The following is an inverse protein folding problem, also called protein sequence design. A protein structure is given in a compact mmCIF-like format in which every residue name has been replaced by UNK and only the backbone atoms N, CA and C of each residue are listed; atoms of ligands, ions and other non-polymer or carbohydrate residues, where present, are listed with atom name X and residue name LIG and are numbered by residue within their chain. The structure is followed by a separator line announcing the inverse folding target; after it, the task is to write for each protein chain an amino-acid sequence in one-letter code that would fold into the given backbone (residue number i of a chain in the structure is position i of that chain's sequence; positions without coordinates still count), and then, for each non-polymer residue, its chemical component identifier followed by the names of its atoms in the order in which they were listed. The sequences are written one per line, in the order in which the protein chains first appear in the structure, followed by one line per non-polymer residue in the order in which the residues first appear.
data_IF_939580860158
#
_entry.id   IF_939580860158
#
_cell.length_a   1.000
_cell.length_b   1.000
_cell.length_c   1.000
_cell.angle_alpha   90.00
_cell.angle_beta   90.00
_cell.angle_gamma   90.00
#
_symmetry.space_group_name_H-M   'P 1'
#
loop_
_entity.id
_entity.type
_entity.pdbx_description
1 polymer ?
#
# COMPACT_ATOMS: atom_id res chain seq x y z
N UNK A 1 59.16 -46.34 -100.31
CA UNK A 1 60.10 -45.05 -100.33
C UNK A 1 59.99 -44.56 -99.18
N UNK A 2 61.25 -44.48 -98.36
CA UNK A 2 62.26 -43.35 -98.01
C UNK A 2 61.33 -42.11 -97.37
N UNK A 3 61.47 -41.85 -96.09
CA UNK A 3 63.31 -41.20 -95.54
C UNK A 3 63.56 -41.29 -94.53
N UNK A 4 64.55 -41.10 -93.88
CA UNK A 4 65.21 -40.85 -92.94
C UNK A 4 64.99 -39.98 -91.63
N UNK A 5 64.62 -39.64 -90.08
CA UNK A 5 64.80 -39.02 -89.35
C UNK A 5 65.45 -39.20 -88.10
N UNK A 6 66.59 -38.44 -87.59
CA UNK A 6 67.48 -38.65 -86.39
C UNK A 6 66.98 -39.17 -85.15
N UNK A 7 67.14 -40.30 -84.36
CA UNK A 7 66.84 -40.52 -82.96
C UNK A 7 67.70 -39.38 -82.05
N UNK A 8 67.58 -38.46 -81.24
CA UNK A 8 68.14 -37.73 -79.74
C UNK A 8 67.84 -38.57 -78.79
N UNK A 9 69.06 -38.92 -78.07
CA UNK A 9 68.75 -39.75 -76.93
C UNK A 9 68.73 -38.44 -75.95
N UNK A 10 67.75 -38.43 -75.62
CA UNK A 10 67.63 -37.76 -74.23
C UNK A 10 67.69 -38.29 -73.10
N UNK A 11 68.99 -37.99 -72.39
CA UNK A 11 69.02 -38.15 -70.53
C UNK A 11 68.35 -37.60 -69.83
N UNK A 12 66.97 -38.66 -69.15
CA UNK A 12 66.36 -38.55 -68.34
C UNK A 12 67.04 -38.39 -67.56
N UNK A 13 67.58 -36.92 -66.33
CA UNK A 13 67.94 -37.37 -65.06
C UNK A 13 66.70 -37.47 -64.36
N UNK A 14 66.78 -38.66 -63.80
CA UNK A 14 65.86 -39.43 -62.24
C UNK A 14 65.97 -37.71 -61.38
N UNK A 15 65.15 -37.11 -60.80
CA UNK A 15 64.93 -36.11 -59.93
C UNK A 15 64.55 -37.34 -58.83
N UNK A 16 65.59 -37.59 -58.02
CA UNK A 16 64.87 -38.00 -56.25
C UNK A 16 63.67 -36.95 -55.77
N UNK A 17 62.69 -37.17 -56.06
CA UNK A 17 61.53 -36.50 -55.01
C UNK A 17 61.65 -37.11 -53.88
N UNK A 18 62.96 -36.49 -53.11
CA UNK A 18 62.77 -36.57 -51.39
C UNK A 18 61.50 -36.16 -50.84
N UNK A 19 60.67 -37.17 -50.56
CA UNK A 19 59.12 -36.79 -49.35
C UNK A 19 59.90 -36.31 -48.47
N UNK A 20 59.82 -34.74 -48.17
CA UNK A 20 60.18 -34.18 -47.09
C UNK A 20 58.94 -34.15 -46.37
N UNK A 21 59.41 -35.19 -45.13
CA UNK A 21 58.50 -35.52 -44.02
C UNK A 21 58.20 -34.28 -43.47
N UNK A 22 56.65 -33.86 -43.14
CA UNK A 22 56.25 -32.69 -42.55
C UNK A 22 57.29 -32.57 -40.62
N UNK A 23 57.30 -31.23 -40.44
CA UNK A 23 58.03 -31.24 -38.68
C UNK A 23 56.95 -32.14 -37.78
N UNK A 24 58.06 -32.65 -36.94
CA UNK A 24 56.86 -33.15 -35.80
C UNK A 24 56.03 -31.77 -34.92
N UNK A 25 55.27 -31.82 -34.43
CA UNK A 25 54.72 -30.91 -33.56
C UNK A 25 55.01 -30.75 -32.64
N UNK A 26 55.26 -29.45 -32.03
CA UNK A 26 56.42 -28.83 -31.09
C UNK A 26 55.08 -28.11 -30.07
N UNK A 27 54.27 -27.72 -30.14
CA UNK A 27 53.15 -27.06 -29.31
C UNK A 27 52.37 -26.33 -30.04
N UNK A 28 51.05 -26.08 -29.29
CA UNK A 28 49.86 -25.41 -29.71
C UNK A 28 50.07 -23.74 -28.76
N UNK A 29 49.26 -22.77 -29.27
CA UNK A 29 49.36 -21.65 -28.79
C UNK A 29 47.47 -20.89 -28.74
N UNK A 30 47.13 -20.65 -28.21
CA UNK A 30 45.72 -20.47 -28.50
C UNK A 30 46.05 -18.34 -28.45
N UNK A 31 44.97 -17.59 -29.20
CA UNK A 31 44.73 -16.19 -29.36
C UNK A 31 43.54 -16.02 -29.50
N UNK A 32 42.97 -15.19 -28.54
CA UNK A 32 43.69 -14.67 -27.37
C UNK A 32 43.99 -15.28 -26.51
N UNK A 33 44.85 -14.99 -25.19
CA UNK A 33 44.75 -15.86 -23.92
C UNK A 33 44.11 -15.61 -22.98
N UNK A 34 43.27 -14.61 -22.84
CA UNK A 34 41.99 -13.78 -21.92
C UNK A 34 41.21 -13.23 -22.67
N UNK A 35 39.88 -13.34 -22.75
CA UNK A 35 38.22 -12.70 -22.94
C UNK A 35 37.57 -12.22 -21.78
N UNK A 36 36.81 -10.84 -21.83
CA UNK A 36 36.18 -10.18 -21.36
C UNK A 36 34.43 -10.45 -22.23
N UNK A 37 33.44 -11.16 -22.08
CA UNK A 37 32.70 -11.45 -22.66
C UNK A 37 31.03 -11.14 -22.07
N UNK A 38 30.00 -10.41 -22.34
CA UNK A 38 28.61 -10.03 -21.79
C UNK A 38 27.71 -11.27 -21.89
N UNK A 39 26.94 -12.09 -20.98
CA UNK A 39 26.43 -12.74 -20.83
C UNK A 39 25.43 -12.91 -22.05
N UNK A 40 25.24 -13.88 -22.84
CA UNK A 40 24.80 -14.24 -24.09
C UNK A 40 25.26 -13.86 -25.37
N UNK A 41 26.15 -12.93 -25.28
CA UNK A 41 27.45 -12.69 -26.30
C UNK A 41 28.25 -13.80 -26.55
N UNK A 42 28.66 -13.93 -27.66
CA UNK A 42 29.78 -14.99 -28.21
C UNK A 42 31.36 -14.27 -28.68
N UNK A 43 32.51 -15.06 -28.79
CA UNK A 43 33.37 -14.50 -28.99
C UNK A 43 34.23 -15.58 -29.57
N UNK A 44 35.61 -15.44 -30.41
CA UNK A 44 35.92 -16.40 -31.18
C UNK A 44 37.26 -16.74 -30.92
N UNK A 45 37.80 -17.70 -30.82
CA UNK A 45 39.18 -17.95 -30.33
C UNK A 45 39.97 -18.68 -31.33
N UNK A 46 41.18 -18.49 -31.87
CA UNK A 46 42.25 -19.25 -32.79
C UNK A 46 43.22 -20.00 -32.10
N UNK A 47 44.09 -21.23 -32.39
CA UNK A 47 44.90 -21.31 -32.03
C UNK A 47 46.00 -21.52 -33.55
N UNK A 48 47.67 -21.92 -33.04
CA UNK A 48 48.11 -22.25 -33.80
C UNK A 48 48.92 -22.59 -33.85
N UNK A 49 49.78 -23.85 -34.29
CA UNK A 49 50.61 -24.74 -34.30
C UNK A 49 51.86 -24.76 -34.20
N UNK A 50 52.94 -25.12 -33.57
CA UNK A 50 54.00 -24.66 -34.06
C UNK A 50 55.57 -25.86 -34.52
N UNK A 51 55.81 -26.37 -35.28
CA UNK A 51 56.01 -25.30 -36.70
C UNK A 51 54.79 -25.26 -36.98
N UNK A 52 54.37 -23.96 -38.06
CA UNK A 52 53.23 -24.25 -38.47
C UNK A 52 52.93 -24.65 -39.89
N UNK A 53 53.67 -25.42 -39.99
CA UNK A 53 53.36 -26.95 -41.22
C UNK A 53 53.69 -28.07 -40.47
N UNK A 54 53.25 -28.29 -39.17
CA UNK A 54 53.44 -29.59 -38.42
C UNK A 54 52.04 -30.48 -38.48
N UNK A 55 52.36 -31.23 -39.01
CA UNK A 55 51.25 -32.63 -39.15
C UNK A 55 50.71 -32.82 -38.02
N UNK A 56 49.22 -32.40 -37.73
CA UNK A 56 48.66 -32.96 -36.76
C UNK A 56 47.63 -34.09 -36.80
N UNK A 57 46.52 -34.55 -36.01
CA UNK A 57 45.56 -35.48 -36.71
C UNK A 57 44.06 -35.18 -35.68
N UNK A 58 44.21 -34.28 -34.79
CA UNK A 58 42.87 -33.91 -34.45
C UNK A 58 43.10 -32.62 -33.42
N UNK A 59 42.29 -31.71 -33.86
CA UNK A 59 41.59 -30.91 -32.57
C UNK A 59 40.38 -30.83 -32.03
N UNK A 60 40.29 -30.47 -30.69
CA UNK A 60 38.86 -30.50 -29.92
C UNK A 60 39.04 -29.31 -28.64
N UNK A 61 38.06 -28.20 -29.00
CA UNK A 61 38.27 -27.81 -27.64
C UNK A 61 37.31 -27.81 -26.70
N UNK A 62 37.55 -27.56 -25.52
CA UNK A 62 36.88 -27.64 -23.88
C UNK A 62 36.64 -26.96 -22.90
N UNK A 63 35.61 -26.91 -22.80
CA UNK A 63 35.57 -25.68 -21.49
C UNK A 63 35.72 -26.28 -20.29
N UNK A 64 36.39 -25.48 -19.05
CA UNK A 64 36.65 -25.91 -17.53
C UNK A 64 34.97 -26.15 -16.86
N UNK A 65 33.90 -25.03 -17.20
CA UNK A 65 32.75 -25.21 -16.89
C UNK A 65 31.92 -24.55 -18.09
N UNK A 66 30.96 -25.62 -18.34
CA UNK A 66 30.15 -25.54 -19.64
C UNK A 66 28.80 -24.24 -19.17
N UNK A 67 28.33 -24.10 -17.52
CA UNK A 67 27.64 -23.34 -16.78
C UNK A 67 28.01 -21.64 -16.94
N UNK A 68 29.21 -21.53 -17.15
CA UNK A 68 29.71 -20.20 -17.12
C UNK A 68 29.90 -19.69 -18.98
N UNK A 69 30.64 -20.77 -19.36
CA UNK A 69 30.95 -20.53 -20.72
C UNK A 69 31.32 -21.76 -21.54
N UNK A 70 30.60 -21.73 -22.81
CA UNK A 70 31.01 -22.83 -23.60
C UNK A 70 31.22 -22.88 -25.01
N UNK A 71 32.11 -23.78 -26.00
CA UNK A 71 32.73 -23.66 -27.00
C UNK A 71 32.29 -24.17 -27.80
N UNK A 72 32.19 -24.53 -29.52
CA UNK A 72 31.95 -24.88 -30.28
C UNK A 72 33.19 -25.76 -30.49
N UNK A 73 33.20 -26.56 -31.91
CA UNK A 73 34.69 -27.25 -32.77
C UNK A 73 35.38 -26.09 -33.44
N UNK A 74 34.93 -24.70 -33.41
CA UNK A 74 35.21 -24.01 -34.46
C UNK A 74 35.66 -22.73 -33.90
N UNK A 75 35.76 -23.01 -32.59
CA UNK A 75 36.50 -22.41 -31.33
C UNK A 75 35.72 -20.90 -30.79
N UNK A 76 33.87 -21.04 -31.23
CA UNK A 76 33.52 -19.71 -31.30
C UNK A 76 33.21 -19.87 -29.11
N UNK A 77 33.03 -19.54 -28.84
CA UNK A 77 32.80 -19.05 -27.46
C UNK A 77 31.67 -18.37 -26.99
N UNK A 78 30.75 -19.48 -26.63
CA UNK A 78 29.25 -18.45 -25.77
C UNK A 78 29.19 -18.13 -24.37
N UNK A 79 28.81 -17.11 -24.05
CA UNK A 79 28.42 -16.93 -22.67
C UNK A 79 27.36 -16.77 -22.01
N UNK A 80 27.44 -18.13 -20.96
CA UNK A 80 26.17 -18.65 -20.30
C UNK A 80 25.62 -17.85 -19.38
N UNK A 81 26.82 -17.90 -17.63
CA UNK A 81 26.60 -17.06 -16.46
C UNK A 81 27.54 -16.19 -16.43
N UNK A 82 26.92 -15.30 -15.22
CA UNK A 82 28.58 -14.65 -15.13
C UNK A 82 29.68 -15.31 -13.96
N UNK A 83 31.17 -15.12 -14.40
CA UNK A 83 31.73 -16.09 -13.62
C UNK A 83 33.46 -16.18 -14.82
N UNK A 84 34.34 -17.33 -14.11
CA UNK A 84 35.12 -17.18 -15.01
C UNK A 84 35.60 -18.68 -15.24
N UNK A 85 35.69 -19.42 -16.48
CA UNK A 85 35.99 -20.25 -17.13
C UNK A 85 37.22 -20.20 -18.11
N UNK A 86 37.59 -21.34 -18.00
CA UNK A 86 38.87 -21.54 -18.95
C UNK A 86 38.95 -22.51 -20.34
N UNK A 87 38.84 -22.16 -21.35
CA UNK A 87 38.41 -22.65 -22.43
C UNK A 87 39.83 -23.06 -22.99
N UNK A 88 39.95 -24.14 -23.37
CA UNK A 88 41.17 -24.96 -23.54
C UNK A 88 41.26 -25.50 -25.48
N UNK A 89 41.82 -25.23 -26.27
CA UNK A 89 42.19 -26.19 -27.11
C UNK A 89 43.21 -27.24 -26.90
N UNK A 90 43.26 -28.74 -27.37
CA UNK A 90 43.95 -29.52 -27.51
C UNK A 90 44.34 -29.88 -29.24
N UNK A 91 45.81 -29.88 -29.50
CA UNK A 91 46.16 -30.86 -30.53
C UNK A 91 46.78 -31.99 -30.14
N UNK A 92 46.58 -32.90 -30.57
CA UNK A 92 47.67 -34.13 -30.12
C UNK A 92 47.68 -34.13 -28.50
N UNK A 93 49.16 -34.27 -28.46
CA UNK A 93 49.48 -34.02 -26.96
C UNK A 93 49.75 -32.77 -26.28
N UNK A 94 49.59 -31.72 -26.64
CA UNK A 94 49.67 -30.23 -26.59
C UNK A 94 48.04 -29.71 -26.42
N UNK A 95 47.76 -28.70 -25.45
CA UNK A 95 46.88 -27.95 -25.31
C UNK A 95 47.73 -26.68 -24.95
N UNK A 96 46.55 -25.60 -24.95
CA UNK A 96 46.87 -23.92 -24.17
C UNK A 96 45.63 -23.60 -23.60
N UNK A 97 45.23 -22.74 -23.12
CA UNK A 97 44.26 -22.23 -22.51
C UNK A 97 44.13 -20.39 -22.85
N UNK A 98 42.92 -20.32 -23.09
CA UNK A 98 42.10 -18.99 -22.77
C UNK A 98 41.42 -19.15 -21.34
N UNK A 99 41.38 -17.73 -20.44
CA UNK A 99 40.76 -17.13 -19.81
C UNK A 99 39.82 -16.51 -19.99
N UNK A 100 38.04 -17.32 -19.82
CA UNK A 100 36.96 -16.39 -20.13
C UNK A 100 36.92 -15.64 -18.66
N UNK A 101 36.59 -14.40 -19.14
CA UNK A 101 35.35 -13.85 -17.66
C UNK A 101 34.16 -13.14 -18.43
N UNK A 102 33.07 -13.84 -17.89
CA UNK A 102 31.90 -13.80 -18.77
C UNK A 102 31.29 -12.86 -17.38
N UNK A 103 30.46 -11.61 -18.16
CA UNK A 103 30.01 -10.19 -17.06
C UNK A 103 28.93 -10.38 -17.36
N UNK A 104 27.88 -9.81 -16.07
CA UNK A 104 26.89 -9.10 -16.62
C UNK A 104 26.39 -8.28 -17.55
N UNK A 105 25.07 -8.37 -18.44
CA UNK A 105 24.82 -7.46 -19.33
C UNK A 105 24.20 -6.20 -18.75
N UNK A 106 23.85 -4.86 -19.68
CA UNK A 106 23.46 -3.94 -18.52
C UNK A 106 22.15 -4.04 -18.00
N UNK A 107 22.32 -3.68 -16.70
CA UNK A 107 20.43 -3.18 -16.21
C UNK A 107 19.63 -3.04 -17.26
N UNK A 108 18.61 -3.18 -16.85
CA UNK A 108 17.02 -3.39 -17.33
C UNK A 108 15.54 -2.51 -16.76
N UNK A 109 15.93 -2.99 -15.85
CA UNK A 109 14.82 -2.73 -14.72
C UNK A 109 15.04 -2.59 -13.38
N UNK A 110 14.34 -1.65 -12.60
CA UNK A 110 14.54 -1.59 -11.30
C UNK A 110 12.66 -1.48 -11.18
N UNK A 111 13.04 -2.17 -9.64
CA UNK A 111 11.07 -2.12 -9.12
C UNK A 111 11.29 -1.98 -7.44
N UNK A 112 10.75 -0.76 -6.98
CA UNK A 112 10.23 -0.47 -5.63
C UNK A 112 9.17 -1.61 -5.15
N UNK A 113 9.81 -1.87 -3.93
CA UNK A 113 9.00 -2.54 -2.99
C UNK A 113 7.69 -2.10 -2.83
N UNK A 114 7.43 -0.61 -2.57
CA UNK A 114 6.63 0.29 -2.81
C UNK A 114 6.11 1.47 -4.26
N UNK A 115 4.85 1.53 -4.24
CA UNK A 115 4.49 2.00 -5.83
C UNK A 115 3.84 3.63 -5.14
N UNK A 116 2.97 3.48 -4.18
CA UNK A 116 2.54 4.44 -3.01
C UNK A 116 2.62 4.18 -1.91
N UNK A 117 2.76 5.38 -1.18
CA UNK A 117 2.76 5.55 0.39
C UNK A 117 1.68 7.13 0.79
N UNK A 118 1.22 6.72 2.04
CA UNK A 118 0.37 7.54 2.64
C UNK A 118 0.97 7.77 3.81
N UNK A 119 1.70 9.01 4.24
CA UNK A 119 1.69 9.17 5.29
C UNK A 119 1.35 9.98 6.59
N UNK A 120 1.39 10.62 7.72
CA UNK A 120 1.23 11.93 8.34
C UNK A 120 2.60 12.83 7.88
N UNK A 121 2.24 13.97 8.43
CA UNK A 121 3.25 14.43 8.70
C UNK A 121 4.60 14.48 9.94
N UNK A 122 5.83 14.70 9.67
CA UNK A 122 6.55 13.56 10.56
C UNK A 122 6.51 12.12 10.72
N UNK A 123 5.57 11.26 9.74
CA UNK A 123 5.78 10.04 9.97
C UNK A 123 6.96 9.35 8.79
N UNK A 124 7.38 8.06 8.68
CA UNK A 124 8.71 7.92 7.72
C UNK A 124 7.81 6.57 7.35
N UNK A 125 8.78 6.34 5.98
CA UNK A 125 8.51 5.12 5.46
C UNK A 125 9.91 4.40 4.83
N UNK A 126 10.50 3.18 4.95
CA UNK A 126 11.96 2.78 4.22
C UNK A 126 11.15 1.94 2.75
N UNK A 127 11.90 2.73 1.50
CA UNK A 127 11.92 1.88 0.44
C UNK A 127 13.03 1.02 0.35
N UNK A 128 13.05 0.14 -0.85
CA UNK A 128 13.98 -0.36 -0.78
C UNK A 128 13.29 -0.86 -2.81
N UNK A 129 14.46 -1.46 -3.01
CA UNK A 129 14.23 -2.14 -4.47
C UNK A 129 15.27 -3.31 -5.12
N UNK A 130 14.10 -3.74 -6.33
CA UNK A 130 15.25 -4.56 -6.61
C UNK A 130 15.62 -3.96 -8.14
N UNK A 131 16.13 -5.15 -9.09
CA UNK A 131 16.81 -4.88 -10.29
C UNK A 131 16.97 -6.24 -10.82
N UNK A 132 16.85 -6.01 -12.58
CA UNK A 132 16.66 -6.83 -13.43
C UNK A 132 17.73 -6.33 -14.42
N UNK A 133 18.31 -7.61 -14.95
CA UNK A 133 18.46 -8.79 -14.76
C UNK A 133 19.43 -9.16 -13.02
N UNK A 134 19.14 -10.10 -12.64
CA UNK A 134 20.14 -10.03 -11.20
C UNK A 134 21.56 -9.86 -11.34
N UNK A 135 22.36 -10.47 -12.76
CA UNK A 135 23.38 -10.53 -12.81
C UNK A 135 23.83 -9.14 -13.64
N UNK A 136 23.04 -8.43 -13.48
CA UNK A 136 23.81 -6.95 -14.26
C UNK A 136 24.87 -6.22 -13.92
N UNK A 137 25.75 -5.92 -14.98
CA UNK A 137 26.60 -5.19 -14.28
C UNK A 137 26.69 -4.18 -13.68
N UNK A 138 26.04 -3.86 -12.68
CA UNK A 138 25.56 -2.46 -11.91
C UNK A 138 25.78 -3.18 -10.52
N UNK A 139 25.83 -1.26 -10.13
CA UNK A 139 26.32 -1.13 -8.80
C UNK A 139 25.43 -0.69 -8.17
N UNK A 140 24.44 -1.40 -7.36
CA UNK A 140 23.17 -0.75 -6.58
C UNK A 140 23.43 0.59 -5.47
N UNK A 141 24.85 0.62 -5.05
CA UNK A 141 25.01 1.59 -4.21
C UNK A 141 25.24 3.19 -5.58
N UNK A 142 25.39 2.98 -6.23
CA UNK A 142 25.22 4.17 -7.55
C UNK A 142 23.83 4.61 -7.48
N UNK A 143 22.74 4.23 -7.33
CA UNK A 143 21.47 4.58 -6.95
C UNK A 143 21.05 5.79 -6.80
N UNK A 144 20.33 6.35 -6.70
CA UNK A 144 19.87 8.28 -6.50
C UNK A 144 18.81 8.37 -6.35
N UNK A 145 18.06 8.45 -4.65
CA UNK A 145 16.57 8.63 -4.57
C UNK A 145 17.03 10.46 -5.04
N UNK A 146 15.25 10.90 -5.21
CA UNK A 146 15.03 12.56 -5.09
C UNK A 146 13.98 12.29 -4.65
N UNK A 147 13.27 13.29 -4.33
CA UNK A 147 12.24 13.95 -3.95
C UNK A 147 11.51 15.30 -5.04
N UNK A 148 10.45 15.30 -5.74
CA UNK A 148 10.23 16.13 -6.74
C UNK A 148 9.75 17.24 -5.94
N UNK A 149 9.13 17.21 -4.68
CA UNK A 149 8.90 18.47 -3.59
C UNK A 149 9.07 18.01 -2.79
N UNK A 150 10.50 18.37 -1.55
CA UNK A 150 10.97 18.24 -0.54
C UNK A 150 10.47 18.99 0.91
N UNK A 151 9.39 20.39 0.02
CA UNK A 151 8.33 20.39 1.41
C UNK A 151 6.83 19.86 1.95
N UNK A 152 7.04 18.67 0.66
CA UNK A 152 6.08 17.56 1.26
C UNK A 152 6.74 16.68 1.93
N UNK A 153 7.41 16.10 1.02
CA UNK A 153 8.49 14.84 1.53
C UNK A 153 9.70 14.47 0.81
N UNK A 154 10.70 14.12 2.00
CA UNK A 154 12.04 13.84 1.60
C UNK A 154 12.54 12.48 1.10
N UNK A 155 13.47 12.13 0.68
CA UNK A 155 13.74 10.96 0.78
C UNK A 155 15.68 11.06 0.89
N UNK A 156 16.48 10.05 1.99
CA UNK A 156 17.77 10.00 1.85
C UNK A 156 18.28 9.16 0.81
N UNK A 157 19.88 8.88 1.24
CA UNK A 157 20.39 8.11 0.12
C UNK A 157 20.44 6.32 0.72
N UNK A 158 19.55 6.34 1.53
CA UNK A 158 19.45 4.87 1.91
C UNK A 158 17.42 4.86 1.22
N UNK A 159 16.71 5.20 0.93
CA UNK A 159 15.46 5.23 0.32
C UNK A 159 14.48 5.47 1.86
N UNK A 160 14.91 5.87 2.87
CA UNK A 160 14.21 6.44 4.00
C UNK A 160 13.21 7.75 3.60
N UNK A 161 11.91 7.51 3.26
CA UNK A 161 11.06 8.61 3.05
C UNK A 161 10.73 9.29 4.42
N UNK A 162 10.87 10.64 4.84
CA UNK A 162 9.97 11.27 5.68
C UNK A 162 9.24 12.43 4.87
N UNK A 163 7.60 12.33 5.74
CA UNK A 163 6.76 13.03 5.34
C UNK A 163 7.26 14.57 5.99
N UNK A 164 6.78 15.74 5.38
CA UNK A 164 7.60 17.16 5.99
C UNK A 164 6.18 18.09 5.86
N UNK A 165 5.54 18.08 4.89
CA UNK A 165 4.04 19.17 4.85
C UNK A 165 3.31 18.02 3.93
N UNK A 166 2.30 18.69 4.32
CA UNK A 166 1.00 18.15 3.80
C UNK A 166 1.10 18.44 1.86
N UNK A 167 -0.11 17.06 1.36
CA UNK A 167 0.26 17.66 -0.32
C UNK A 167 0.59 16.01 -0.81
N UNK A 168 1.06 15.88 -2.24
CA UNK A 168 1.30 14.84 -2.98
C UNK A 168 2.55 15.54 -3.59
N UNK A 169 3.40 14.01 -3.72
CA UNK A 169 4.68 14.20 -4.29
C UNK A 169 4.88 12.63 -4.21
N UNK A 170 6.75 12.83 -5.77
CA UNK A 170 7.24 11.35 -5.92
C UNK A 170 8.12 11.45 -5.60
N UNK A 171 8.80 10.21 -5.23
CA UNK A 171 9.68 9.95 -4.93
C UNK A 171 10.12 9.06 -5.97
N UNK A 172 11.54 9.61 -6.19
CA UNK A 172 12.57 9.00 -7.49
C UNK A 172 13.37 7.86 -7.19
N UNK A 173 13.50 6.54 -7.56
CA UNK A 173 15.25 5.97 -7.84
C UNK A 173 15.19 6.26 -9.20
N UNK A 174 16.91 6.55 -9.28
CA UNK A 174 17.31 6.60 -10.99
C UNK A 174 18.54 5.96 -10.69
N UNK A 175 18.85 5.30 -11.27
CA UNK A 175 19.85 4.16 -12.09
C UNK A 175 20.63 4.80 -13.42
N UNK A 176 21.38 5.55 -13.66
CA UNK A 176 21.74 5.79 -15.03
C UNK A 176 20.75 6.98 -15.94
N UNK A 177 19.57 5.85 -16.89
CA UNK A 177 18.51 6.49 -17.39
C UNK A 177 17.39 5.48 -16.95
N UNK A 178 17.93 4.55 -16.17
CA UNK A 178 16.47 4.12 -15.66
C UNK A 178 15.93 4.48 -14.11
N UNK A 179 14.50 4.64 -14.57
CA UNK A 179 14.06 5.01 -13.09
C UNK A 179 12.84 4.35 -12.60
N UNK A 180 12.92 3.89 -11.15
CA UNK A 180 11.71 4.01 -10.51
C UNK A 180 10.98 4.89 -9.50
N UNK A 181 9.72 4.99 -9.54
CA UNK A 181 8.92 5.97 -8.83
C UNK A 181 7.89 5.06 -7.92
N UNK A 182 7.76 6.24 -6.70
CA UNK A 182 7.11 6.20 -5.65
C UNK A 182 5.94 7.14 -5.63
N UNK A 183 4.43 7.17 -5.43
CA UNK A 183 3.54 7.90 -5.06
C UNK A 183 3.74 8.30 -3.54
N UNK A 184 4.14 9.51 -3.24
CA UNK A 184 3.82 10.16 -1.93
C UNK A 184 2.79 10.80 -1.70
N UNK A 185 1.56 10.80 -0.84
CA UNK A 185 0.67 11.29 0.09
C UNK A 185 0.86 11.58 1.33
N UNK A 186 0.91 13.22 1.73
CA UNK A 186 1.24 13.17 2.80
C UNK A 186 0.12 14.43 3.62
N UNK A 187 -0.63 13.70 4.34
CA UNK A 187 -1.81 14.60 5.08
C UNK A 187 -1.24 14.70 6.44
N UNK A 188 -1.66 15.98 6.85
CA UNK A 188 -1.92 16.63 8.36
C UNK A 188 -2.64 16.05 9.39
N UNK A 189 -2.10 16.17 10.50
CA UNK A 189 -3.18 16.02 11.61
C UNK A 189 -4.72 16.66 11.11
N UNK A 190 -6.13 15.71 11.49
CA UNK A 190 -7.19 16.54 11.28
C UNK A 190 -7.67 17.60 12.42
N UNK A 191 -8.23 18.28 11.74
CA UNK A 191 -8.65 19.55 12.25
C UNK A 191 -10.18 19.70 12.13
N UNK A 192 -10.88 20.36 13.28
CA UNK A 192 -12.78 20.32 13.16
C UNK A 192 -13.09 20.89 11.76
N UNK A 193 -14.07 20.68 11.55
CA UNK A 193 -14.10 21.16 9.79
C UNK A 193 -13.47 20.56 8.60
N UNK A 194 -12.74 19.84 8.71
CA UNK A 194 -11.82 18.48 7.59
C UNK A 194 -13.27 18.45 7.09
N UNK A 195 -12.84 18.13 5.33
CA UNK A 195 -13.48 17.50 4.94
C UNK A 195 -13.04 15.35 4.72
N UNK A 196 -13.43 14.72 5.53
CA UNK A 196 -13.15 13.29 5.22
C UNK A 196 -13.89 12.71 4.00
N UNK A 197 -12.78 11.76 2.90
CA UNK A 197 -13.04 11.23 1.82
C UNK A 197 -13.20 9.91 1.89
N UNK A 198 -14.19 8.76 1.01
CA UNK A 198 -13.88 7.43 0.84
C UNK A 198 -12.88 6.68 0.91
N UNK A 199 -11.63 7.63 0.18
CA UNK A 199 -10.28 7.01 0.58
C UNK A 199 -9.67 6.97 2.05
N UNK A 200 -10.20 7.84 3.17
CA UNK A 200 -9.59 7.41 4.56
C UNK A 200 -9.02 8.60 4.74
N UNK A 201 -8.75 9.72 3.41
CA UNK A 201 -8.18 10.55 3.33
C UNK A 201 -9.28 12.14 3.58
N UNK A 202 -8.19 13.00 4.59
CA UNK A 202 -8.67 14.12 4.55
C UNK A 202 -8.02 15.89 4.28
N UNK A 203 -8.80 16.60 4.21
CA UNK A 203 -8.41 17.97 3.83
C UNK A 203 -8.99 19.01 4.54
N UNK A 204 -8.63 20.35 4.72
CA UNK A 204 -9.94 21.47 5.04
C UNK A 204 -10.50 22.02 4.11
N UNK A 205 -9.90 22.03 2.93
CA UNK A 205 -10.77 22.61 1.57
C UNK A 205 -11.22 21.60 1.00
N UNK A 206 -12.38 21.04 0.09
CA UNK A 206 -13.06 20.55 -0.49
C UNK A 206 -12.67 20.17 -2.05
N UNK A 207 -12.05 18.54 -1.96
CA UNK A 207 -11.44 18.38 -3.14
C UNK A 207 -12.46 17.89 -3.96
N UNK A 208 -12.50 18.39 -5.23
CA UNK A 208 -13.80 18.08 -6.45
C UNK A 208 -13.28 16.63 -6.75
N UNK A 209 -11.86 16.22 -6.92
CA UNK A 209 -11.94 14.71 -7.27
C UNK A 209 -11.64 13.32 -6.48
N UNK A 210 -12.16 14.20 -5.15
CA UNK A 210 -12.71 13.08 -4.31
C UNK A 210 -14.22 12.79 -4.32
N UNK A 211 -14.23 11.71 -3.66
CA UNK A 211 -15.92 11.76 -2.72
C UNK A 211 -15.45 12.07 -1.34
N UNK A 212 -15.77 13.08 -0.83
CA UNK A 212 -16.44 13.60 0.45
C UNK A 212 -17.59 12.86 1.38
N UNK A 213 -17.47 12.10 2.06
CA UNK A 213 -18.35 11.09 2.90
C UNK A 213 -18.74 11.58 4.09
N UNK A 214 -17.63 12.58 4.78
CA UNK A 214 -18.44 13.27 6.16
C UNK A 214 -17.19 15.07 6.27
N UNK A 215 -17.82 15.36 7.37
CA UNK A 215 -16.86 16.18 8.13
C UNK A 215 -16.11 16.09 9.21
N UNK A 216 -15.05 16.25 9.66
CA UNK A 216 -14.29 15.93 10.89
C UNK A 216 -15.12 16.79 12.25
N UNK A 217 -15.37 16.30 13.07
CA UNK A 217 -16.33 17.23 14.01
C UNK A 217 -15.38 17.12 15.81
N UNK A 218 -14.64 16.13 15.68
CA UNK A 218 -13.38 16.32 16.74
C UNK A 218 -12.08 15.43 16.26
N UNK A 219 -10.83 16.19 16.89
CA UNK A 219 -9.65 15.66 15.96
C UNK A 219 -8.96 15.05 17.48
N UNK A 220 -7.81 13.87 17.01
CA UNK A 220 -7.62 12.95 18.16
C UNK A 220 -8.30 12.36 18.84
N UNK A 221 -8.10 11.48 19.57
CA UNK A 221 -9.04 10.23 20.25
C UNK A 221 -9.13 11.10 21.53
N UNK A 222 -10.65 10.63 21.95
CA UNK A 222 -11.17 11.38 23.17
C UNK A 222 -10.94 11.20 24.04
N UNK A 223 -10.52 11.93 25.41
CA UNK A 223 -10.17 10.93 26.50
C UNK A 223 -11.40 10.25 27.40
N UNK A 224 -12.20 10.46 27.10
CA UNK A 224 -14.04 9.84 27.49
C UNK A 224 -13.96 9.02 26.75
N UNK A 225 -13.58 8.34 25.27
CA UNK A 225 -14.09 7.37 24.86
C UNK A 225 -13.28 5.83 24.81
N UNK A 226 -14.24 5.23 25.68
CA UNK A 226 -13.44 3.97 26.29
C UNK A 226 -13.00 2.76 25.10
N UNK A 227 -13.95 3.25 23.81
CA UNK A 227 -14.15 2.19 22.80
C UNK A 227 -12.86 1.40 22.28
N UNK A 228 -12.67 -0.20 22.30
CA UNK A 228 -11.79 -0.61 21.34
C UNK A 228 -12.00 -0.83 20.44
N UNK A 229 -11.25 -0.05 19.61
CA UNK A 229 -10.61 -0.03 18.31
C UNK A 229 -9.62 -0.99 17.36
N UNK A 230 -9.23 -1.72 18.47
CA UNK A 230 -8.17 -2.17 18.34
C UNK A 230 -8.36 -3.57 16.30
N UNK A 231 -9.46 -3.84 16.67
CA UNK A 231 -9.71 -4.97 15.78
C UNK A 231 -10.01 -3.87 14.25
N UNK A 232 -10.34 -2.65 14.40
CA UNK A 232 -10.08 -2.38 13.03
C UNK A 232 -8.89 -1.69 12.34
N UNK A 233 -8.00 -1.50 12.96
CA UNK A 233 -6.80 -1.29 12.44
C UNK A 233 -6.18 0.26 13.24
N UNK A 234 -7.12 0.86 13.72
CA UNK A 234 -6.81 2.34 14.09
C UNK A 234 -6.28 2.33 15.90
N UNK A 235 -7.09 1.36 16.60
CA UNK A 235 -6.67 1.82 18.06
C UNK A 235 -6.83 3.01 18.81
N UNK A 236 -6.76 3.34 19.97
CA UNK A 236 -6.53 4.31 20.43
C UNK A 236 -5.97 5.39 19.96
N UNK A 237 -4.22 4.70 19.32
CA UNK A 237 -3.47 5.62 19.16
C UNK A 237 -3.15 6.16 17.88
N UNK A 238 -3.82 5.67 16.97
CA UNK A 238 -4.27 6.06 15.42
C UNK A 238 -5.12 6.41 15.57
N UNK A 239 -6.40 7.13 16.28
CA UNK A 239 -7.27 7.52 15.98
C UNK A 239 -7.24 8.93 15.88
N UNK A 240 -7.46 9.57 14.51
CA UNK A 240 -7.05 10.55 13.86
C UNK A 240 -8.66 11.34 14.36
N UNK A 241 -9.34 11.47 14.76
CA UNK A 241 -10.90 11.76 14.89
C UNK A 241 -11.83 11.17 14.93
N UNK A 242 -13.02 11.93 14.62
CA UNK A 242 -14.56 11.61 14.62
C UNK A 242 -15.03 12.22 13.44
N UNK A 243 -15.61 11.48 12.53
CA UNK A 243 -16.33 12.17 11.10
C UNK A 243 -17.71 11.91 11.44
N UNK A 244 -18.47 12.81 11.29
CA UNK A 244 -20.11 12.95 10.79
C UNK A 244 -20.99 12.64 9.41
N UNK A 245 -21.62 12.22 9.04
CA UNK A 245 -22.01 11.58 7.98
C UNK A 245 -22.55 12.86 7.43
N UNK A 246 -22.42 12.98 6.12
CA UNK A 246 -22.88 13.89 5.40
C UNK A 246 -24.74 13.61 5.09
N UNK A 247 -25.24 13.00 5.34
CA UNK A 247 -26.47 12.80 5.11
C UNK A 247 -27.70 11.62 6.45
N UNK A 248 -28.39 12.14 6.30
CA UNK A 248 -29.24 11.79 7.49
C UNK A 248 -29.23 10.11 7.25
N UNK A 249 -28.96 9.08 7.85
CA UNK A 249 -29.07 7.66 7.86
C UNK A 249 -30.62 7.25 7.90
N UNK A 250 -31.28 7.50 8.35
CA UNK A 250 -32.72 7.35 8.74
C UNK A 250 -33.71 8.11 7.90
N UNK A 251 -34.74 7.47 7.19
CA UNK A 251 -35.57 8.00 6.36
C UNK A 251 -36.81 9.18 7.65
N UNK A 252 -37.22 9.66 6.99
CA UNK A 252 -38.35 10.69 7.53
C UNK A 252 -38.73 10.15 8.71
N UNK A 253 -38.01 10.32 10.37
CA UNK A 253 -38.75 9.88 11.62
C UNK A 253 -38.36 8.40 12.10
N UNK A 254 -37.43 8.01 12.61
CA UNK A 254 -36.78 7.28 13.63
C UNK A 254 -37.44 7.53 14.79
N UNK A 255 -38.53 6.54 15.09
CA UNK A 255 -39.10 6.73 16.12
C UNK A 255 -38.71 6.23 17.67
N UNK A 256 -37.85 4.92 17.34
CA UNK A 256 -37.46 3.81 18.11
C UNK A 256 -36.17 3.95 18.22
N UNK A 257 -35.74 3.83 19.32
CA UNK A 257 -33.99 3.24 19.53
C UNK A 257 -34.05 1.49 19.65
N UNK A 258 -35.14 1.43 20.10
CA UNK A 258 -34.88 -0.66 20.79
C UNK A 258 -35.99 -0.69 21.64
N UNK A 259 -36.20 -2.34 22.11
CA UNK A 259 -37.81 -2.69 22.53
C UNK A 259 -38.20 -1.83 23.79
N UNK A 260 -38.94 -1.95 24.18
CA UNK A 260 -39.31 -0.87 25.50
C UNK A 260 -38.86 -1.94 26.56
N UNK A 261 -38.39 -0.41 27.74
CA UNK A 261 -38.30 -0.97 28.71
C UNK A 261 -37.00 -2.05 28.54
N UNK A 262 -36.41 -2.12 27.96
CA UNK A 262 -35.42 -2.96 28.09
C UNK A 262 -33.78 -1.53 28.44
N UNK A 263 -33.48 -1.97 29.99
CA UNK A 263 -31.77 -1.32 29.72
C UNK A 263 -30.83 -2.03 29.41
N UNK A 264 -29.74 -1.22 29.05
CA UNK A 264 -28.34 -1.63 28.09
C UNK A 264 -27.77 -1.33 28.90
N UNK A 265 -27.81 -0.37 29.85
CA UNK A 265 -26.70 0.72 30.94
C UNK A 265 -25.99 1.40 30.17
N UNK A 266 -26.27 1.87 28.82
CA UNK A 266 -25.41 2.53 27.96
C UNK A 266 -25.42 4.00 28.22
N UNK A 267 -24.36 4.08 29.64
CA UNK A 267 -23.95 5.31 30.48
C UNK A 267 -22.93 5.55 30.87
N UNK A 268 -22.05 6.66 31.09
CA UNK A 268 -20.51 6.32 31.78
C UNK A 268 -20.71 5.90 33.10
N UNK A 269 -19.91 5.17 33.80
CA UNK A 269 -19.90 5.23 35.47
C UNK A 269 -18.87 6.14 35.79
N UNK A 270 -18.81 6.73 37.11
CA UNK A 270 -17.52 7.84 37.49
C UNK A 270 -16.58 6.53 38.28
N UNK A 271 -15.89 7.41 38.78
CA UNK A 271 -14.62 6.55 39.61
C UNK A 271 -15.29 5.56 40.76
N UNK A 272 -16.65 6.04 41.34
CA UNK A 272 -16.79 4.92 42.59
C UNK A 272 -17.97 3.97 41.77
N UNK A 273 -17.98 3.77 40.38
CA UNK A 273 -19.24 3.05 39.81
C UNK A 273 -20.58 3.64 39.56
N UNK A 274 -20.83 5.01 39.74
CA UNK A 274 -22.13 5.37 40.36
C UNK A 274 -22.11 5.98 38.61
N UNK A 275 -23.54 6.26 38.09
CA UNK A 275 -23.83 6.41 37.15
C UNK A 275 -23.62 8.15 37.23
N UNK A 276 -23.07 8.72 35.98
CA UNK A 276 -22.97 10.01 35.54
C UNK A 276 -24.01 10.30 34.69
N UNK A 277 -25.04 11.45 35.81
CA UNK A 277 -26.29 11.95 35.63
C UNK A 277 -25.57 12.73 34.52
N UNK A 278 -26.40 12.77 33.09
CA UNK A 278 -25.82 13.74 31.82
C UNK A 278 -27.46 14.53 31.91
N UNK A 279 -27.46 15.87 32.14
CA UNK A 279 -28.80 16.65 32.49
C UNK A 279 -28.34 18.09 31.76
N UNK A 280 -29.70 18.66 31.24
CA UNK A 280 -29.80 20.23 30.61
C UNK A 280 -29.38 21.16 30.96
N UNK A 281 -29.24 21.19 32.61
CA UNK A 281 -28.99 22.12 33.92
C UNK A 281 -27.73 22.17 34.60
N UNK A 282 -26.96 21.46 33.88
CA UNK A 282 -25.70 21.42 34.57
C UNK A 282 -24.65 21.53 32.98
N UNK A 283 -23.66 22.85 32.44
CA UNK A 283 -23.11 22.70 31.50
C UNK A 283 -21.77 21.61 31.48
N UNK A 284 -21.89 20.63 31.65
CA UNK A 284 -21.00 19.79 31.66
C UNK A 284 -20.92 18.39 30.57
N UNK A 285 -21.84 18.41 29.93
CA UNK A 285 -22.55 17.49 28.75
C UNK A 285 -21.92 17.61 27.67
N UNK A 286 -20.91 18.03 27.43
CA UNK A 286 -20.25 18.46 25.88
C UNK A 286 -19.05 17.39 25.87
N UNK A 287 -18.48 16.47 27.21
CA UNK A 287 -17.49 15.92 27.60
C UNK A 287 -17.71 14.52 28.40
N UNK A 288 -18.96 14.47 28.48
CA UNK A 288 -19.33 13.90 29.88
C UNK A 288 -19.42 11.84 28.88
N UNK A 289 -20.28 11.87 27.91
CA UNK A 289 -20.23 10.18 26.96
C UNK A 289 -19.56 10.65 25.67
N UNK A 290 -18.10 10.11 25.42
CA UNK A 290 -17.86 9.46 24.15
C UNK A 290 -17.80 8.60 23.49
N UNK A 291 -18.39 7.43 24.13
CA UNK A 291 -19.02 5.89 24.25
C UNK A 291 -19.80 5.38 23.16
N UNK A 292 -19.70 6.19 22.06
CA UNK A 292 -21.11 5.94 20.74
C UNK A 292 -20.12 4.61 20.04
N UNK A 293 -19.16 4.39 19.53
CA UNK A 293 -18.78 2.83 18.76
C UNK A 293 -19.05 1.60 20.37
N UNK A 294 -18.60 1.73 21.37
CA UNK A 294 -18.72 0.94 22.57
C UNK A 294 -20.40 0.87 22.49
N UNK A 295 -21.00 1.46 22.69
CA UNK A 295 -22.59 1.38 22.90
C UNK A 295 -23.31 1.10 21.96
N UNK A 296 -22.82 1.53 20.44
CA UNK A 296 -23.51 0.59 19.47
C UNK A 296 -23.37 -0.90 19.46
N UNK A 297 -21.77 -1.45 20.13
CA UNK A 297 -21.53 -2.57 20.31
C UNK A 297 -22.04 -3.25 21.03
N UNK A 298 -22.55 -2.31 22.08
CA UNK A 298 -23.08 -3.27 23.26
C UNK A 298 -24.38 -3.86 22.50
N UNK A 299 -25.55 -2.46 21.92
CA UNK A 299 -27.09 -2.44 21.30
C UNK A 299 -26.38 -3.78 20.23
N UNK A 300 -25.52 -3.94 19.35
CA UNK A 300 -25.39 -4.98 18.48
C UNK A 300 -25.66 -6.06 19.01
N UNK A 301 -25.05 -6.12 20.14
CA UNK A 301 -24.94 -7.51 20.70
C UNK A 301 -26.13 -8.01 21.53
N UNK A 302 -27.24 -6.78 21.99
CA UNK A 302 -28.46 -6.96 22.64
C UNK A 302 -29.25 -7.89 21.68
N UNK A 303 -29.21 -6.83 20.22
CA UNK A 303 -29.93 -7.11 19.08
C UNK A 303 -29.97 -8.83 18.16
N UNK A 304 -28.33 -9.34 18.66
CA UNK A 304 -28.30 -10.81 18.54
C UNK A 304 -28.87 -11.80 18.80
N UNK A 305 -29.61 -11.45 20.66
CA UNK A 305 -30.04 -12.02 20.67
C UNK A 305 -31.29 -12.44 20.66
N UNK A 306 -31.82 -11.48 19.72
CA UNK A 306 -33.05 -11.13 19.26
C UNK A 306 -33.57 -11.28 17.97
N UNK A 307 -32.61 -11.89 17.10
CA UNK A 307 -32.83 -12.06 15.88
C UNK A 307 -31.61 -11.13 14.82
N UNK A 308 -30.71 -9.80 15.33
CA UNK A 308 -30.10 -9.30 14.78
C UNK A 308 -30.86 -7.67 14.93
N UNK A 309 -29.54 -6.58 13.99
CA UNK A 309 -30.48 -5.65 13.88
C UNK A 309 -31.39 -5.65 13.31
N UNK A 310 -32.59 -4.55 13.22
CA UNK A 310 -33.51 -4.66 11.80
C UNK A 310 -34.19 -3.31 11.80
N UNK A 311 -35.24 -2.61 11.22
CA UNK A 311 -36.12 -1.38 11.41
C UNK A 311 -37.26 -1.93 12.41
N UNK A 312 -37.12 -3.14 13.12
CA UNK A 312 -38.49 -2.84 13.76
C UNK A 312 -37.66 -2.85 15.32
N UNK A 313 -38.65 -2.36 16.42
CA UNK A 313 -38.50 -1.71 17.29
C UNK A 313 -37.65 -3.17 17.74
N UNK A 314 -37.87 -4.37 18.23
CA UNK A 314 -37.47 -5.35 18.35
C UNK A 314 -36.00 -5.09 18.12
N UNK A 315 -35.62 -4.99 17.48
CA UNK A 315 -34.08 -4.96 16.43
C UNK A 315 -33.67 -3.21 16.25
N UNK A 316 -33.67 -2.67 17.39
CA UNK A 316 -33.05 -1.36 17.89
C UNK A 316 -32.86 -0.83 16.31
N UNK A 317 -34.17 -0.18 15.94
CA UNK A 317 -33.95 0.55 14.62
C UNK A 317 -32.60 2.05 14.48
N UNK A 318 -32.44 2.43 15.25
CA UNK A 318 -31.85 3.43 15.28
C UNK A 318 -30.04 3.22 15.04
N UNK A 319 -29.85 2.16 16.06
CA UNK A 319 -28.50 1.36 15.66
C UNK A 319 -28.44 0.71 14.45
N UNK A 320 -29.17 0.00 14.14
CA UNK A 320 -29.41 -0.76 12.88
C UNK A 320 -30.00 0.55 11.60
N UNK A 321 -30.22 1.71 11.58
CA UNK A 321 -29.85 2.91 10.42
C UNK A 321 -28.48 3.44 10.27
N UNK A 322 -27.92 3.82 11.99
CA UNK A 322 -26.58 3.90 12.00
C UNK A 322 -25.32 3.26 11.19
N UNK A 323 -25.66 1.55 11.29
CA UNK A 323 -24.51 0.99 11.07
C UNK A 323 -25.18 0.49 9.79
N UNK A 324 -26.25 0.84 9.40
CA UNK A 324 -26.42 0.08 7.29
C UNK A 324 -26.37 1.30 6.48
N UNK A 325 -25.76 2.33 7.28
CA UNK A 325 -25.86 3.84 6.38
C UNK A 325 -25.17 3.73 5.36
N UNK A 326 -26.19 3.47 3.80
CA UNK A 326 -26.09 3.17 2.84
C UNK A 326 -25.41 4.31 1.72
N UNK A 327 -25.60 5.92 2.39
CA UNK A 327 -25.58 6.84 1.18
C UNK A 327 -23.69 6.90 1.10
N UNK A 328 -23.13 6.34 1.87
CA UNK A 328 -21.99 6.35 1.72
C UNK A 328 -20.97 5.08 2.49
N UNK A 329 -20.23 4.79 1.80
CA UNK A 329 -19.65 3.44 2.88
C UNK A 329 -18.31 3.76 3.13
N UNK A 330 -18.29 3.83 4.65
CA UNK A 330 -17.08 3.71 5.43
C UNK A 330 -15.79 3.34 4.90
N UNK A 331 -14.62 4.03 4.93
CA UNK A 331 -13.25 3.30 4.52
C UNK A 331 -13.03 1.75 5.70
N UNK A 332 -12.33 0.74 4.69
CA UNK A 332 -11.89 -0.09 6.09
C UNK A 332 -11.27 -0.20 7.09
N UNK A 333 -10.03 1.45 6.84
CA UNK A 333 -9.70 1.82 7.99
C UNK A 333 -9.79 2.45 8.90
N UNK A 334 -11.53 2.53 8.91
CA UNK A 334 -12.00 3.32 9.93
C UNK A 334 -12.94 2.25 11.23
N UNK A 335 -13.36 2.80 12.08
CA UNK A 335 -14.65 1.80 13.42
C UNK A 335 -15.31 1.56 12.24
N UNK A 336 -15.58 1.86 10.75
CA UNK A 336 -17.78 1.76 10.62
C UNK A 336 -18.39 2.76 10.74
N UNK A 337 -19.35 2.80 10.59
CA UNK A 337 -20.20 3.98 10.61
C UNK A 337 -21.18 3.39 12.20
N UNK A 338 -21.77 3.94 13.02
CA UNK A 338 -22.40 3.88 14.57
C UNK A 338 -22.89 4.86 14.83
N UNK A 339 -23.99 4.27 15.66
CA UNK A 339 -24.72 5.66 16.30
C UNK A 339 -23.99 6.31 17.35
N UNK A 340 -23.41 7.52 17.51
CA UNK A 340 -23.08 8.34 18.31
C UNK A 340 -23.76 8.37 19.49
N UNK A 341 -22.77 8.42 20.68
CA UNK A 341 -23.37 9.17 22.08
C UNK A 341 -23.42 10.36 22.06
N UNK A 342 -24.41 11.10 23.10
CA UNK A 342 -25.13 11.61 22.73
C UNK A 342 -24.01 13.36 22.93
N UNK A 343 -22.60 12.96 23.67
CA UNK A 343 -21.85 14.08 23.38
C UNK A 343 -21.01 14.55 21.75
N UNK A 344 -21.27 13.29 21.32
CA UNK A 344 -21.06 12.85 20.05
C UNK A 344 -21.55 13.65 18.55
N UNK A 345 -23.22 13.57 19.37
CA UNK A 345 -23.72 14.40 18.66
C UNK A 345 -24.03 15.77 18.90
N UNK A 346 -24.03 15.84 20.15
CA UNK A 346 -23.80 17.57 20.60
C UNK A 346 -22.42 18.31 19.78
N UNK A 347 -21.25 17.68 19.65
CA UNK A 347 -19.80 17.58 18.85
C UNK A 347 -20.39 17.90 17.33
N UNK A 348 -21.22 17.00 16.94
CA UNK A 348 -21.39 16.69 15.45
C UNK A 348 -22.15 18.21 14.88
N UNK A 349 -22.94 18.64 15.97
CA UNK A 349 -23.62 19.50 15.53
C UNK A 349 -23.13 21.08 15.36
N UNK A 350 -21.75 21.19 15.86
CA UNK A 350 -21.10 22.27 15.77
C UNK A 350 -20.27 22.38 14.71
N UNK A 351 -19.77 20.87 13.93
CA UNK A 351 -19.14 20.77 12.29
C UNK A 351 -20.68 21.07 11.22
N UNK A 352 -21.95 21.41 11.99
CA UNK A 352 -23.24 21.74 10.51
C UNK A 352 -22.66 22.39 9.41
N UNK A 353 -22.12 23.53 9.25
CA UNK A 353 -21.84 24.57 8.67
C UNK A 353 -21.19 24.06 7.33
N UNK A 354 -19.97 23.37 7.55
CA UNK A 354 -19.16 22.83 6.52
C UNK A 354 -20.02 21.28 6.20
N UNK A 355 -21.12 20.24 6.66
CA UNK A 355 -21.85 19.69 5.86
C UNK A 355 -22.51 19.96 4.81
N UNK A 356 -23.06 21.30 4.84
CA UNK A 356 -23.50 21.96 4.21
C UNK A 356 -22.77 22.34 2.81
N UNK A 357 -21.41 22.26 2.59
CA UNK A 357 -20.36 22.96 1.66
C UNK A 357 -20.14 21.84 0.89
N UNK A 358 -20.20 20.76 1.54
CA UNK A 358 -19.90 19.45 1.05
C UNK A 358 -21.45 19.08 0.28
N UNK A 359 -22.34 19.67 0.20
CA UNK A 359 -24.00 19.00 -0.40
C UNK A 359 -24.54 17.94 0.42
N UNK A 360 -23.79 17.95 1.96
CA UNK A 360 -24.70 17.02 2.82
C UNK A 360 -26.30 17.77 3.56
N UNK A 361 -26.89 16.91 4.00
CA UNK A 361 -28.49 17.21 4.04
C UNK A 361 -27.84 18.30 5.66
N UNK A 362 -28.62 19.19 5.75
CA UNK A 362 -28.60 20.43 6.97
C UNK A 362 -29.08 19.72 7.84
N UNK A 363 -28.33 20.14 9.30
CA UNK A 363 -28.90 19.48 10.77
C UNK A 363 -30.55 20.48 10.70
N UNK A 364 -31.71 19.50 11.36
CA UNK A 364 -32.57 20.25 11.75
C UNK A 364 -32.69 21.18 12.56
N UNK A 365 -33.51 22.33 12.45
CA UNK A 365 -33.41 23.49 13.05
C UNK A 365 -34.29 23.18 14.41
N UNK A 366 -34.13 23.23 16.06
CA UNK A 366 -34.49 23.27 17.30
C UNK A 366 -35.64 23.43 17.48
N UNK A 367 -36.72 23.49 16.82
CA UNK A 367 -38.11 23.28 17.25
C UNK A 367 -38.34 21.98 15.90
N UNK A 368 -38.36 21.92 14.57
CA UNK A 368 -38.69 21.03 14.24
C UNK A 368 -37.85 19.33 13.76
N UNK A 369 -36.65 19.37 14.72
CA UNK A 369 -36.04 17.94 14.33
C UNK A 369 -34.87 17.62 15.97
N UNK A 370 -34.77 16.44 16.25
CA UNK A 370 -34.08 15.70 17.00
C UNK A 370 -32.55 14.65 16.24
N UNK A 371 -31.64 14.52 16.95
CA UNK A 371 -30.69 13.58 16.70
C UNK A 371 -30.40 12.95 17.59
N UNK A 372 -31.00 11.49 17.62
CA UNK A 372 -31.14 10.78 18.42
C UNK A 372 -29.57 9.95 18.96
N UNK A 373 -28.80 9.57 19.80
CA UNK A 373 -27.82 8.53 20.52
C UNK A 373 -27.83 7.43 21.36
N UNK A 374 -26.79 6.99 21.26
CA UNK A 374 -26.74 5.77 21.58
C UNK A 374 -26.74 5.86 23.27
N UNK A 375 -26.81 6.95 23.62
CA UNK A 375 -26.62 6.62 25.56
C UNK A 375 -28.01 7.05 26.00
N UNK A 376 -28.24 6.43 27.28
CA UNK A 376 -29.77 6.26 28.21
C UNK A 376 -29.60 6.99 29.40
N UNK A 377 -30.55 7.51 29.99
CA UNK A 377 -30.69 8.70 30.82
C UNK A 377 -30.40 7.32 32.06
N UNK A 378 -29.16 7.56 32.68
CA UNK A 378 -29.44 7.30 33.99
C UNK A 378 -29.93 7.46 35.17
N UNK A 379 -30.71 8.54 35.24
CA UNK A 379 -30.87 9.26 36.32
C UNK A 379 -32.59 9.41 36.66
N UNK A 380 -33.78 8.60 36.22
CA UNK A 380 -35.18 8.27 36.03
C UNK A 380 -35.25 7.14 36.44
N UNK A 381 -35.93 7.11 37.93
CA UNK A 381 -36.83 5.80 37.76
C UNK A 381 -38.23 6.69 38.27
N UNK A 382 -39.31 6.95 37.91
CA UNK A 382 -40.32 6.20 38.55
C UNK A 382 -41.79 5.80 37.05
N UNK A 383 -41.07 4.59 36.71
CA UNK A 383 -42.17 4.24 35.99
C UNK A 383 -42.08 3.05 34.99
N UNK A 384 -40.76 2.37 34.79
CA UNK A 384 -39.96 1.34 34.56
C UNK A 384 -39.67 1.58 32.90
N UNK A 385 -39.51 2.74 32.62
CA UNK A 385 -39.55 2.70 31.30
C UNK A 385 -38.13 3.55 30.57
N UNK A 386 -37.40 3.21 29.52
CA UNK A 386 -36.18 3.52 29.30
C UNK A 386 -36.52 5.02 28.70
N UNK A 387 -35.36 5.77 29.22
CA UNK A 387 -35.21 7.07 28.29
C UNK A 387 -33.80 7.02 27.70
N UNK A 388 -33.91 7.27 26.60
CA UNK A 388 -32.82 7.52 25.31
C UNK A 388 -32.66 9.22 25.55
N UNK A 389 -31.26 9.77 25.37
CA UNK A 389 -30.87 10.75 24.64
C UNK A 389 -30.97 11.31 23.68
N UNK A 390 -31.19 12.52 23.22
CA UNK A 390 -31.38 12.82 22.10
C UNK A 390 -31.17 14.57 22.34
N UNK A 391 -30.75 15.31 21.37
CA UNK A 391 -30.29 16.65 21.17
C UNK A 391 -31.11 17.37 19.82
N UNK A 392 -31.35 18.70 19.99
CA UNK A 392 -31.47 19.64 18.92
C UNK A 392 -30.28 20.33 18.48
N UNK A 393 -30.42 20.79 17.12
CA UNK A 393 -29.34 21.86 16.53
C UNK A 393 -29.12 23.01 17.31
N UNK A 394 -29.55 23.36 18.47
CA UNK A 394 -29.24 24.16 19.40
C UNK A 394 -28.64 23.65 20.70
N UNK A 395 -28.55 22.19 20.72
CA UNK A 395 -27.33 21.95 21.49
C UNK A 395 -28.29 21.80 22.96
N UNK A 396 -29.86 21.70 23.31
CA UNK A 396 -30.44 21.21 24.41
C UNK A 396 -30.85 19.79 24.21
N UNK A 397 -30.32 18.73 25.39
CA UNK A 397 -30.69 17.50 25.27
C UNK A 397 -32.26 17.24 26.16
N UNK A 398 -32.40 16.17 25.84
CA UNK A 398 -34.00 15.72 26.07
C UNK A 398 -33.85 14.40 26.15
N UNK A 399 -33.76 14.30 27.33
CA UNK A 399 -34.35 12.33 27.54
C UNK A 399 -35.64 11.78 27.03
N UNK A 400 -36.06 11.20 26.75
CA UNK A 400 -37.33 10.68 26.01
C UNK A 400 -37.81 9.64 26.31
N UNK A 401 -38.83 8.77 26.53
CA UNK A 401 -38.94 7.29 26.41
C UNK A 401 -39.08 6.51 25.15
N UNK A 402 -38.60 5.56 25.37
CA UNK A 402 -38.66 4.69 23.76
C UNK A 402 -40.50 4.40 23.28
N UNK A 403 -40.57 5.29 22.07
CA UNK A 403 -41.67 5.35 21.57
C UNK A 403 -42.28 6.19 21.47
N UNK A 404 -42.39 6.81 22.67
CA UNK A 404 -42.99 8.43 23.11
C UNK A 404 -43.53 9.27 21.77
N UNK A 405 -45.03 9.60 21.53
CA UNK A 405 -44.92 10.76 20.89
C UNK A 405 -45.64 12.06 22.10
N UNK A 406 -44.95 13.09 21.41
CA UNK A 406 -45.35 13.97 22.98
C UNK A 406 -47.22 14.37 22.77
N UNK A 407 -47.31 14.13 24.02
CA UNK A 407 -48.69 14.54 24.04
C UNK A 407 -49.98 15.66 23.76
N UNK A 408 -48.91 16.51 23.27
CA UNK A 408 -49.79 17.62 22.44
C UNK A 408 -49.66 17.96 20.98
N UNK A 409 -49.82 16.44 20.43
CA UNK A 409 -49.81 16.63 18.75
C UNK A 409 -48.74 16.93 17.73
N UNK A 410 -47.88 16.88 18.51
CA UNK A 410 -46.07 17.33 18.37
C UNK A 410 -45.85 15.89 17.87
N UNK A 411 -45.30 15.75 16.76
CA UNK A 411 -44.33 14.58 16.16
C UNK A 411 -42.87 15.39 15.42
N UNK A 412 -42.11 15.15 16.87
CA UNK A 412 -40.78 15.92 16.38
C UNK A 412 -40.43 14.68 15.44
N UNK A 413 -39.65 15.39 14.60
CA UNK A 413 -38.90 14.55 13.78
C UNK A 413 -37.41 14.00 14.38
N UNK A 414 -37.38 12.69 14.56
CA UNK A 414 -36.52 12.03 15.07
C UNK A 414 -35.64 11.11 13.58
N UNK A 415 -34.11 11.54 13.62
CA UNK A 415 -33.40 11.15 12.90
C UNK A 415 -32.07 10.41 13.06
N UNK A 416 -31.01 9.56 12.79
CA UNK A 416 -30.29 9.23 13.00
C UNK A 416 -29.09 9.67 11.98
N UNK A 417 -27.85 10.26 12.59
CA UNK A 417 -27.18 10.36 11.77
C UNK A 417 -25.68 9.87 12.40
N UNK A 418 -25.31 9.12 11.42
CA UNK A 418 -23.93 8.01 12.15
C UNK A 418 -22.60 9.19 11.83
N UNK A 419 -22.07 8.60 12.86
CA UNK A 419 -20.47 8.93 13.27
C UNK A 419 -19.67 7.95 12.67
N UNK A 420 -18.62 7.94 12.85
CA UNK A 420 -17.40 7.08 12.37
C UNK A 420 -16.13 7.52 13.15
N UNK A 421 -14.74 6.72 13.48
CA UNK A 421 -13.79 7.16 13.89
C UNK A 421 -12.67 6.74 13.17
N UNK A 422 -11.58 7.46 12.76
CA UNK A 422 -10.46 7.13 12.00
C UNK A 422 -9.19 7.30 12.22
#
# INVERSE_FOLDING_TARGET
MKFLSALSVAVLGAVACTKTQAPELEGVTVEPSQITVVKGETAELSFAVTPKDASWEGVYWQSSDETVATVDQDGVVTAVATGTAEISVHVDSFNDVCTVTVKGGPLESLVLNETALSLFVGGTSQLSFTYNPEDADFDPSSAKWSSADETVATVDGTGLVTAVGTGETTVTLTAGEITAECSVSVTGEASVGDFFYSDGTWSADLDPDKTCIGVVFYAGHHENDLSDYSSTGIGSVKCHGYVVALHDASPADCIHWGPNDVLLENYPLDEDGEPVVISNFTNNVEDADWNGYLWTSGIRAAAEAAGGLSEDVEGYPAAWYAVNYSADAAPESTSGWFLPSISQVNAAVKAKDKIGEAGGDAFLDAIDGRYVSSSEDAGYEPAGHVLYYCTYSTMANFPLQSGEKFADGYDPQYRVRSVLAF
#
